data_IF_397098151032
#
_entry.id   IF_397098151032
#
_cell.length_a   1.000
_cell.length_b   1.000
_cell.length_c   1.000
_cell.angle_alpha   90.00
_cell.angle_beta   90.00
_cell.angle_gamma   90.00
#
_symmetry.space_group_name_H-M   'P 1'
#
loop_
_entity.id
_entity.type
_entity.pdbx_description
1 polymer ?
#
# COMPACT_ATOMS: atom_id res chain seq x y z
N UNK A 1 -14.28 25.69 6.53
CA UNK A 1 -13.01 25.79 7.72
C UNK A 1 -13.86 24.75 9.07
N UNK A 2 -13.58 23.35 9.46
CA UNK A 2 -13.44 22.99 10.61
C UNK A 2 -12.73 23.69 11.43
N UNK A 3 -13.50 23.82 12.70
CA UNK A 3 -12.56 24.00 14.01
C UNK A 3 -12.00 23.25 14.45
N UNK A 4 -10.86 22.86 14.54
CA UNK A 4 -9.93 21.99 15.49
C UNK A 4 -10.85 21.30 16.76
N UNK A 5 -12.09 22.62 17.22
CA UNK A 5 -12.14 21.88 18.56
C UNK A 5 -13.83 20.91 18.63
N UNK A 6 -13.97 20.31 17.49
CA UNK A 6 -15.02 19.48 17.29
C UNK A 6 -14.32 17.90 17.10
N UNK A 7 -13.20 18.00 17.20
CA UNK A 7 -12.44 16.28 17.60
C UNK A 7 -12.75 15.89 18.77
N UNK A 8 -13.04 14.50 19.00
CA UNK A 8 -13.37 13.52 20.17
C UNK A 8 -11.73 14.09 21.17
N UNK A 9 -12.32 13.94 22.87
CA UNK A 9 -11.13 14.19 23.65
C UNK A 9 -9.92 13.05 23.38
N UNK A 10 -8.94 13.06 23.10
CA UNK A 10 -7.90 12.37 23.66
C UNK A 10 -7.68 11.93 25.00
N UNK A 11 -7.74 11.17 25.54
CA UNK A 11 -7.03 10.19 26.77
C UNK A 11 -5.47 10.72 26.50
N UNK A 12 -5.01 11.64 27.43
CA UNK A 12 -3.79 11.55 28.00
C UNK A 12 -3.23 10.98 29.39
N UNK A 13 -2.54 9.87 29.57
CA UNK A 13 -1.54 9.22 30.65
C UNK A 13 -0.38 9.72 30.59
N UNK A 14 -0.43 10.40 31.99
CA UNK A 14 0.74 10.45 32.56
C UNK A 14 1.48 9.71 33.32
N UNK A 15 2.78 9.31 32.81
CA UNK A 15 4.04 8.30 33.64
C UNK A 15 5.25 8.97 33.24
N UNK A 16 6.16 9.28 34.63
CA UNK A 16 6.89 10.43 34.66
C UNK A 16 8.26 9.37 34.18
N UNK A 17 8.60 9.17 32.78
CA UNK A 17 9.55 8.57 31.82
C UNK A 17 9.92 9.93 31.32
N UNK A 18 11.25 9.93 31.31
CA UNK A 18 12.02 11.21 30.22
C UNK A 18 10.97 11.37 29.33
N UNK A 19 10.23 12.95 29.35
CA UNK A 19 9.07 13.55 29.05
C UNK A 19 9.65 13.46 27.30
N UNK A 20 7.88 12.57 26.66
CA UNK A 20 8.43 12.48 25.15
C UNK A 20 8.76 13.19 24.22
N UNK A 21 9.75 13.35 23.78
CA UNK A 21 9.86 14.26 22.95
C UNK A 21 9.15 14.26 21.55
N UNK A 22 8.96 15.50 21.32
CA UNK A 22 8.48 16.17 19.96
C UNK A 22 8.37 15.08 18.76
N UNK A 23 7.31 15.07 18.16
CA UNK A 23 7.43 13.97 16.99
C UNK A 23 8.12 14.77 15.94
N UNK A 24 7.87 15.56 15.61
CA UNK A 24 8.32 16.91 14.54
C UNK A 24 8.73 18.05 14.90
N UNK A 25 10.34 18.75 14.81
CA UNK A 25 10.45 20.50 14.67
C UNK A 25 10.61 21.02 13.49
N UNK A 26 10.80 22.13 13.51
CA UNK A 26 11.00 23.34 12.60
C UNK A 26 12.27 23.50 12.34
N UNK A 27 12.90 23.65 11.25
CA UNK A 27 14.49 24.11 11.10
C UNK A 27 14.36 25.25 10.18
N UNK A 28 15.22 25.84 9.65
CA UNK A 28 14.76 26.94 8.73
C UNK A 28 13.86 26.83 7.68
N UNK A 29 12.48 26.10 8.57
CA UNK A 29 11.39 26.79 7.89
C UNK A 29 10.58 25.36 7.16
N UNK A 30 11.82 24.44 7.79
CA UNK A 30 11.49 23.10 6.79
C UNK A 30 11.04 22.16 8.45
N UNK A 31 10.14 21.45 8.43
CA UNK A 31 9.37 20.72 9.46
C UNK A 31 9.79 19.45 9.46
N UNK A 32 10.66 18.59 9.89
CA UNK A 32 11.08 17.13 9.59
C UNK A 32 10.76 16.36 11.14
N UNK A 33 10.94 15.38 10.92
CA UNK A 33 10.99 14.21 12.18
C UNK A 33 11.89 14.65 13.16
N UNK A 34 11.82 14.34 14.53
CA UNK A 34 12.92 14.44 15.16
C UNK A 34 13.59 13.59 15.55
N UNK A 35 14.91 13.38 15.53
CA UNK A 35 15.87 12.28 15.56
C UNK A 35 15.87 11.95 16.87
N UNK A 36 15.44 12.74 17.84
CA UNK A 36 14.95 12.29 19.63
C UNK A 36 13.79 11.24 19.85
N UNK A 37 12.82 11.55 19.05
CA UNK A 37 11.30 10.97 19.13
C UNK A 37 11.82 9.28 18.61
N UNK A 38 12.22 9.72 16.76
CA UNK A 38 12.64 8.38 16.58
C UNK A 38 13.74 7.18 17.07
N UNK A 39 14.19 8.05 17.80
CA UNK A 39 15.53 7.14 19.07
C UNK A 39 14.43 6.41 20.79
N UNK A 40 13.21 7.63 20.62
CA UNK A 40 12.70 7.29 22.00
C UNK A 40 11.44 6.37 21.55
N UNK A 41 10.82 5.91 20.30
CA UNK A 41 10.16 4.99 20.14
C UNK A 41 10.86 3.66 19.66
N UNK A 42 11.72 3.65 19.60
CA UNK A 42 12.85 2.35 19.34
C UNK A 42 12.04 1.69 17.70
N UNK A 43 11.23 2.49 16.97
CA UNK A 43 11.14 2.36 15.80
C UNK A 43 11.79 2.67 14.83
N UNK A 44 11.93 1.64 13.87
CA UNK A 44 12.75 1.96 12.46
C UNK A 44 12.04 2.25 11.52
N UNK A 45 12.30 3.74 10.88
CA UNK A 45 11.55 3.62 9.55
C UNK A 45 11.89 3.11 8.54
N UNK A 46 11.42 2.82 7.52
CA UNK A 46 11.89 2.52 6.30
C UNK A 46 12.49 3.70 5.23
N UNK A 47 12.52 4.91 5.69
CA UNK A 47 12.69 5.72 4.51
C UNK A 47 14.11 5.88 4.97
N UNK A 48 14.78 5.79 3.90
CA UNK A 48 16.46 6.25 3.46
C UNK A 48 17.15 7.22 4.20
N UNK A 49 16.39 8.41 3.75
CA UNK A 49 16.90 9.76 4.39
C UNK A 49 15.89 10.33 5.27
N UNK A 50 15.51 9.60 6.25
CA UNK A 50 15.04 10.07 7.54
C UNK A 50 14.87 11.54 7.85
N UNK A 51 16.41 11.76 8.31
CA UNK A 51 17.17 13.01 8.48
C UNK A 51 16.79 14.23 7.72
N UNK A 52 16.82 14.23 6.33
CA UNK A 52 16.10 15.36 5.04
C UNK A 52 14.53 15.09 4.71
N UNK A 53 14.29 13.64 4.43
CA UNK A 53 12.85 13.53 4.42
C UNK A 53 11.95 14.23 4.98
N UNK A 54 10.95 14.77 4.12
CA UNK A 54 9.44 15.35 4.68
C UNK A 54 8.76 14.27 5.72
N UNK A 55 8.35 14.79 6.33
CA UNK A 55 7.55 14.07 7.16
C UNK A 55 6.21 13.23 6.85
N UNK A 56 6.25 11.87 7.02
CA UNK A 56 5.36 10.79 6.55
C UNK A 56 4.34 11.44 8.08
N UNK A 57 2.95 11.81 7.58
CA UNK A 57 1.71 12.36 7.97
C UNK A 57 0.55 10.35 8.07
N UNK A 58 0.99 9.78 8.95
CA UNK A 58 0.16 8.48 8.72
C UNK A 58 -1.01 8.58 9.70
N UNK A 59 -1.21 9.93 11.10
CA UNK A 59 -2.30 9.81 11.33
C UNK A 59 -3.17 11.20 11.72
N UNK A 60 -4.41 11.48 11.92
CA UNK A 60 -4.50 12.80 12.99
C UNK A 60 -3.94 13.63 14.28
N UNK A 61 -3.36 12.31 14.96
CA UNK A 61 -2.80 13.26 15.58
C UNK A 61 -0.90 13.00 15.33
N UNK A 62 -0.64 13.13 14.07
CA UNK A 62 0.32 13.43 13.32
C UNK A 62 0.24 14.90 12.67
N UNK A 63 -1.23 14.73 11.89
CA UNK A 63 -1.36 16.14 11.54
C UNK A 63 -0.99 17.10 12.65
N UNK A 64 -1.98 17.00 13.65
CA UNK A 64 -1.89 17.63 14.75
C UNK A 64 -0.47 18.29 15.10
N UNK A 65 0.32 17.34 15.75
CA UNK A 65 1.63 17.06 15.80
C UNK A 65 2.45 18.28 15.10
N UNK A 66 2.34 17.68 13.80
CA UNK A 66 2.75 18.45 12.92
C UNK A 66 2.48 20.34 12.49
N UNK A 67 1.52 20.05 12.62
CA UNK A 67 1.00 21.51 12.65
C UNK A 67 1.07 22.51 13.65
N UNK A 68 1.04 22.22 15.08
CA UNK A 68 1.86 22.60 16.16
C UNK A 68 3.43 22.81 16.15
N UNK A 69 4.44 22.47 15.39
CA UNK A 69 5.43 22.66 14.87
C UNK A 69 5.56 23.66 14.33
N UNK A 70 4.84 23.45 13.05
CA UNK A 70 4.80 24.84 12.27
C UNK A 70 4.18 26.22 13.00
N UNK A 71 2.84 25.70 13.90
CA UNK A 71 2.80 27.47 14.53
C UNK A 71 3.75 27.67 15.46
N UNK A 72 4.53 26.56 16.45
CA UNK A 72 5.33 27.33 16.82
C UNK A 72 6.89 27.82 16.71
N UNK A 73 7.33 27.70 15.04
CA UNK A 73 7.88 28.20 14.16
C UNK A 73 7.57 29.67 13.47
N UNK A 74 6.15 29.79 13.93
CA UNK A 74 5.51 30.99 12.92
C UNK A 74 5.08 30.78 11.69
N UNK A 75 5.29 29.58 11.13
CA UNK A 75 4.68 29.11 9.98
C UNK A 75 3.18 28.91 9.96
N UNK A 76 2.26 29.21 8.68
CA UNK A 76 1.02 28.88 8.49
C UNK A 76 0.52 27.35 8.40
N UNK A 77 -0.46 27.24 9.39
CA UNK A 77 -1.06 25.83 9.29
C UNK A 77 -1.54 25.37 7.68
N UNK A 78 -1.29 23.85 7.69
CA UNK A 78 -1.11 23.57 5.93
C UNK A 78 -2.25 22.43 6.21
N UNK A 79 -3.07 22.93 5.44
CA UNK A 79 -4.96 22.18 6.11
C UNK A 79 -4.71 20.82 5.49
N UNK A 80 -5.58 19.64 5.63
CA UNK A 80 -5.84 18.38 5.06
C UNK A 80 -6.22 18.50 3.99
N UNK A 81 -6.34 18.02 2.54
CA UNK A 81 -7.03 18.16 1.70
C UNK A 81 -8.38 17.24 1.35
N UNK A 82 -9.50 18.06 1.15
CA UNK A 82 -11.12 17.92 1.21
C UNK A 82 -11.18 16.69 1.29
N UNK A 83 -10.42 15.74 0.59
CA UNK A 83 -10.86 14.82 0.19
C UNK A 83 -10.52 13.42 0.93
N UNK A 84 -9.59 13.78 2.28
CA UNK A 84 -9.24 12.75 3.44
C UNK A 84 -10.16 13.41 4.41
N UNK A 85 -10.66 14.59 4.31
CA UNK A 85 -11.28 14.98 5.30
C UNK A 85 -13.05 14.60 5.03
N UNK A 86 -13.22 14.54 3.64
CA UNK A 86 -14.63 14.15 3.64
C UNK A 86 -14.46 12.48 3.81
N UNK A 87 -13.80 11.65 3.89
CA UNK A 87 -13.74 10.42 4.36
C UNK A 87 -13.33 10.35 5.62
N UNK A 88 -12.74 10.77 6.34
CA UNK A 88 -12.51 10.82 7.82
C UNK A 88 -14.22 11.13 8.47
N UNK A 89 -15.63 12.01 7.92
CA UNK A 89 -16.40 12.36 8.07
C UNK A 89 -17.14 11.42 7.69
N UNK A 90 -17.01 10.66 6.55
CA UNK A 90 -17.81 9.31 6.39
C UNK A 90 -17.58 8.10 7.03
N UNK A 91 -16.49 8.39 7.58
CA UNK A 91 -16.21 7.44 9.10
C UNK A 91 -16.87 7.31 9.82
N UNK A 92 -16.96 8.89 10.61
CA UNK A 92 -17.78 9.37 11.89
C UNK A 92 -19.53 8.90 11.35
N UNK A 93 -19.82 8.93 10.11
CA UNK A 93 -20.94 9.42 10.39
C UNK A 93 -21.83 7.76 9.59
N UNK A 94 -21.42 6.43 10.18
CA UNK A 94 -22.04 5.27 10.47
C UNK A 94 -22.35 4.67 9.30
N UNK A 95 -22.85 4.55 8.22
CA UNK A 95 -22.90 4.30 6.97
C UNK A 95 -22.01 3.20 6.39
N UNK A 96 -20.60 3.39 6.99
CA UNK A 96 -19.28 2.47 7.00
C UNK A 96 -19.98 1.36 8.00
N UNK A 97 -20.08 1.50 9.16
CA UNK A 97 -19.66 0.92 10.03
C UNK A 97 -20.62 -0.34 9.94
N UNK A 98 -21.85 -0.02 9.46
CA UNK A 98 -22.85 -1.29 8.96
C UNK A 98 -21.95 -2.07 8.51
N UNK A 99 -20.91 -1.76 7.51
CA UNK A 99 -20.69 -2.91 6.32
C UNK A 99 -19.38 -3.68 7.21
N UNK A 100 -18.77 -3.06 7.91
CA UNK A 100 -17.55 -3.19 8.53
C UNK A 100 -17.77 -3.80 9.89
N UNK A 101 -18.51 -3.50 10.11
CA UNK A 101 -19.11 -4.52 11.53
C UNK A 101 -18.90 -4.22 12.84
N UNK A 102 -17.99 -3.07 12.82
CA UNK A 102 -17.17 -2.88 13.98
C UNK A 102 -17.55 -1.14 14.20
N UNK A 103 -17.31 -0.51 15.25
CA UNK A 103 -17.78 0.83 15.68
C UNK A 103 -17.04 2.11 15.12
N UNK A 104 -17.04 3.19 14.77
CA UNK A 104 -16.34 3.89 14.16
C UNK A 104 -15.22 4.46 15.14
N UNK A 105 -14.52 4.49 16.21
CA UNK A 105 -14.13 4.62 16.94
C UNK A 105 -12.87 3.98 16.99
N UNK A 106 -13.48 2.33 17.04
CA UNK A 106 -12.43 1.66 17.25
C UNK A 106 -11.68 1.26 15.76
N UNK A 107 -12.45 1.17 14.27
CA UNK A 107 -12.38 1.09 13.22
C UNK A 107 -11.33 2.66 13.35
N UNK A 108 -11.48 3.58 13.39
CA UNK A 108 -10.76 5.07 13.35
C UNK A 108 -9.49 4.40 13.74
N UNK A 109 -9.49 4.29 15.59
CA UNK A 109 -8.37 3.77 16.02
C UNK A 109 -7.48 2.53 15.45
N UNK A 110 -7.89 1.39 14.71
CA UNK A 110 -7.22 0.66 14.40
C UNK A 110 -6.34 0.73 12.66
N UNK A 111 -7.33 1.71 12.09
CA UNK A 111 -7.02 2.31 11.05
C UNK A 111 -5.37 3.22 11.19
N UNK A 112 -5.41 3.90 12.16
CA UNK A 112 -4.69 4.45 12.48
C UNK A 112 -3.11 3.87 12.64
N UNK A 113 -3.55 2.92 13.69
CA UNK A 113 -2.19 1.98 14.36
C UNK A 113 -1.76 1.36 12.59
N UNK A 114 -2.43 0.68 12.17
CA UNK A 114 -1.81 0.47 10.83
C UNK A 114 -1.19 1.18 10.34
N UNK A 115 -1.71 2.50 9.67
CA UNK A 115 -1.10 3.15 9.06
C UNK A 115 0.27 3.65 9.76
N UNK A 116 0.30 3.75 10.94
CA UNK A 116 1.85 4.40 11.71
C UNK A 116 2.32 3.33 11.42
N UNK A 117 1.99 1.77 11.74
CA UNK A 117 2.98 0.79 11.56
C UNK A 117 3.39 0.62 10.08
N UNK A 118 2.97 0.71 9.14
CA UNK A 118 3.52 0.68 7.49
C UNK A 118 3.87 1.88 7.51
N UNK A 119 3.75 3.30 7.89
CA UNK A 119 4.47 4.78 7.28
C UNK A 119 3.17 4.81 6.38
N UNK A 120 2.33 4.30 6.17
CA UNK A 120 1.07 4.96 4.92
C UNK A 120 0.58 6.26 5.18
N UNK A 121 1.27 6.91 4.39
CA UNK A 121 0.16 8.74 4.62
C UNK A 121 -1.49 8.63 4.84
N UNK A 122 -1.72 9.38 5.46
CA UNK A 122 -3.33 9.59 5.39
C UNK A 122 -3.89 10.01 4.89
N UNK A 123 -3.39 10.35 3.66
CA UNK A 123 -4.37 10.83 2.32
C UNK A 123 -4.75 9.64 1.56
N UNK A 124 -3.82 7.98 1.63
CA UNK A 124 -4.44 7.28 0.93
C UNK A 124 -5.75 6.70 1.64
N UNK A 125 -6.47 7.20 2.63
CA UNK A 125 -7.56 6.81 3.12
C UNK A 125 -8.98 7.06 1.81
N UNK A 126 -8.72 7.53 1.47
CA UNK A 126 -9.07 8.21 0.64
C UNK A 126 -9.31 7.31 -0.84
N UNK A 127 -8.26 7.05 -0.85
CA UNK A 127 -7.87 5.98 -2.37
C UNK A 127 -8.13 4.75 -2.24
N UNK A 128 -7.75 4.50 -1.00
CA UNK A 128 -8.32 2.69 -0.59
C UNK A 128 -9.65 2.52 -0.68
N UNK A 129 -10.46 3.60 0.13
CA UNK A 129 -12.07 3.62 -0.54
C UNK A 129 -12.59 3.14 -1.33
N UNK A 130 -11.84 3.95 -2.96
CA UNK A 130 -12.14 3.71 -4.44
C UNK A 130 -12.08 2.48 -4.59
N UNK A 131 -11.55 1.13 -3.65
CA UNK A 131 -11.56 -0.55 -4.10
C UNK A 131 -13.00 -0.42 -3.87
N UNK A 132 -13.83 0.09 -2.95
CA UNK A 132 -15.76 -0.45 -2.90
C UNK A 132 -16.14 -0.34 -4.23
N UNK A 133 -15.35 0.22 -5.52
CA UNK A 133 -16.29 -0.14 -6.83
C UNK A 133 -16.45 -1.28 -7.56
N UNK A 134 -15.06 -2.05 -6.87
CA UNK A 134 -15.12 -3.38 -7.61
C UNK A 134 -15.99 -4.35 -6.74
N UNK A 135 -16.31 -5.50 -7.14
CA UNK A 135 -17.19 -6.69 -6.02
C UNK A 135 -16.02 -7.61 -5.81
N UNK A 136 -14.94 -7.73 -6.49
CA UNK A 136 -13.84 -8.82 -6.11
C UNK A 136 -12.29 -8.26 -6.28
N UNK A 137 -11.92 -8.55 -5.25
CA UNK A 137 -10.40 -8.08 -5.35
C UNK A 137 -9.42 -9.48 -6.04
N UNK A 138 -9.54 -10.06 -6.81
CA UNK A 138 -8.55 -11.27 -6.77
C UNK A 138 -7.04 -11.37 -7.26
N UNK A 139 -6.34 -11.92 -6.24
CA UNK A 139 -4.72 -11.94 -5.86
C UNK A 139 -4.29 -13.50 -6.91
N UNK A 140 -3.56 -13.32 -7.61
CA UNK A 140 -3.24 -14.39 -8.48
C UNK A 140 -1.50 -14.47 -8.17
N UNK A 141 -0.99 -15.55 -7.35
CA UNK A 141 0.40 -15.89 -7.02
C UNK A 141 1.14 -16.61 -7.52
N UNK A 142 2.71 -16.20 -7.85
CA UNK A 142 3.17 -16.97 -8.77
C UNK A 142 4.00 -17.59 -7.19
N UNK A 143 3.70 -19.00 -7.65
CA UNK A 143 4.84 -19.84 -6.89
C UNK A 143 5.49 -20.97 -7.30
N UNK A 144 6.04 -20.75 -8.62
CA UNK A 144 6.76 -21.14 -9.26
C UNK A 144 8.20 -21.50 -8.80
N UNK A 145 8.59 -20.43 -8.08
CA UNK A 145 9.52 -20.34 -6.77
C UNK A 145 9.36 -21.22 -5.37
N UNK A 146 8.26 -21.65 -5.11
CA UNK A 146 7.98 -21.65 -3.28
C UNK A 146 8.78 -22.75 -2.63
N UNK A 147 9.72 -23.57 -3.69
CA UNK A 147 10.66 -24.35 -2.56
C UNK A 147 12.34 -23.96 -3.44
N UNK A 148 12.20 -23.04 -3.97
CA UNK A 148 13.71 -22.27 -3.67
C UNK A 148 14.21 -21.67 -2.56
N UNK A 149 15.25 -22.10 -1.72
CA UNK A 149 15.37 -21.64 -0.83
C UNK A 149 16.60 -20.19 -1.24
N UNK A 150 17.00 -20.04 -2.38
CA UNK A 150 17.53 -18.67 -3.10
C UNK A 150 17.06 -17.36 -2.09
N UNK A 151 17.61 -16.78 -1.10
CA UNK A 151 17.13 -16.04 -1.00
C UNK A 151 17.64 -15.02 -1.97
N UNK A 152 16.87 -14.03 -1.92
CA UNK A 152 16.98 -12.36 -2.77
C UNK A 152 17.43 -11.61 -1.78
N UNK A 153 18.48 -10.67 -1.93
CA UNK A 153 18.98 -9.77 -1.49
C UNK A 153 18.18 -8.77 -1.65
N UNK A 154 16.87 -8.75 -1.16
CA UNK A 154 15.87 -7.37 -0.74
C UNK A 154 16.59 -7.06 0.72
N UNK A 155 17.45 -6.19 0.08
CA UNK A 155 18.08 -4.92 1.13
C UNK A 155 16.87 -3.97 2.05
N UNK A 156 15.96 -4.58 2.42
CA UNK A 156 15.00 -4.59 3.49
C UNK A 156 15.92 -4.03 5.09
N UNK A 157 16.28 -2.72 5.60
CA UNK A 157 17.11 -3.32 7.03
C UNK A 157 16.33 -3.56 7.88
N UNK A 158 15.43 -4.39 7.54
CA UNK A 158 14.25 -4.67 8.69
C UNK A 158 14.32 -6.54 8.81
N UNK A 159 14.35 -6.60 7.28
CA UNK A 159 14.66 -8.64 6.88
C UNK A 159 15.84 -8.95 5.92
N UNK A 160 16.76 -8.95 5.85
CA UNK A 160 17.76 -9.26 5.02
C UNK A 160 17.58 -10.91 5.29
N UNK A 161 17.64 -11.57 3.82
CA UNK A 161 17.48 -12.92 3.95
C UNK A 161 16.06 -13.77 3.67
N UNK A 162 15.11 -12.90 2.89
CA UNK A 162 14.16 -13.41 2.17
C UNK A 162 13.77 -13.85 1.06
N UNK A 163 13.54 -15.37 0.34
CA UNK A 163 12.54 -15.23 -0.97
C UNK A 163 11.77 -14.40 -1.56
N UNK A 164 11.74 -13.95 -2.86
CA UNK A 164 10.96 -13.31 -3.43
C UNK A 164 9.50 -14.04 -3.36
N UNK A 165 9.61 -15.55 -3.30
CA UNK A 165 8.13 -15.78 -3.13
C UNK A 165 7.67 -15.57 -1.26
N UNK A 166 8.42 -15.33 -0.19
CA UNK A 166 8.35 -15.22 0.84
C UNK A 166 7.91 -14.19 1.19
N UNK A 167 8.15 -12.68 0.25
CA UNK A 167 8.07 -11.15 0.13
C UNK A 167 6.53 -11.35 -0.25
N UNK A 168 6.36 -12.05 -1.28
CA UNK A 168 4.99 -11.82 -2.15
C UNK A 168 4.11 -12.16 -1.23
N UNK A 169 4.42 -13.41 -0.07
CA UNK A 169 2.99 -14.15 0.76
C UNK A 169 3.08 -13.31 2.14
N UNK A 170 4.59 -12.43 2.18
CA UNK A 170 4.14 -11.29 3.82
C UNK A 170 3.54 -10.18 3.21
N UNK A 171 3.60 -9.81 2.01
CA UNK A 171 2.86 -8.99 1.20
C UNK A 171 1.59 -8.98 1.46
N UNK A 172 1.42 -10.24 0.87
CA UNK A 172 -0.38 -10.85 1.07
C UNK A 172 -0.93 -10.76 2.22
N UNK A 173 -0.10 -11.20 3.48
CA UNK A 173 -0.73 -11.15 4.58
C UNK A 173 -1.18 -9.50 5.29
N UNK A 174 -0.20 -8.71 4.68
CA UNK A 174 -0.15 -7.05 4.69
C UNK A 174 -1.56 -6.75 4.09
N UNK A 175 -1.83 -7.19 3.08
CA UNK A 175 -3.10 -7.25 2.01
C UNK A 175 -4.15 -6.86 2.60
N UNK A 176 -4.11 -8.19 3.40
CA UNK A 176 -5.24 -8.81 4.24
C UNK A 176 -5.36 -7.91 5.14
N UNK A 177 -4.67 -7.40 5.88
CA UNK A 177 -4.94 -6.81 7.00
C UNK A 177 -5.36 -5.52 6.99
N UNK A 178 -4.57 -4.80 5.82
CA UNK A 178 -5.44 -3.00 4.97
C UNK A 178 -6.34 -3.49 4.71
N UNK A 179 -6.92 -4.50 3.78
CA UNK A 179 -8.41 -4.45 3.34
C UNK A 179 -9.24 -5.44 4.61
N UNK A 180 -9.21 -5.55 5.32
CA UNK A 180 -9.90 -5.88 6.72
C UNK A 180 -10.70 -4.57 7.47
N UNK A 181 -9.75 -3.30 6.76
CA UNK A 181 -10.58 -1.95 7.47
C UNK A 181 -11.08 -1.15 6.11
N UNK A 182 -10.94 -1.59 4.97
CA UNK A 182 -11.54 -0.99 3.49
C UNK A 182 -12.88 -1.98 3.12
N UNK A 183 -13.83 -1.28 2.36
CA UNK A 183 -14.86 -1.34 2.41
C UNK A 183 -15.54 -2.06 1.09
N UNK A 184 -14.36 -3.65 1.25
CA UNK A 184 -14.98 -4.56 -0.04
C UNK A 184 -15.49 -5.64 0.40
N UNK A 185 -16.75 -6.22 -0.81
CA UNK A 185 -17.26 -7.47 -0.45
C UNK A 185 -16.28 -8.54 -0.18
N UNK A 186 -15.50 -8.93 -1.31
CA UNK A 186 -14.54 -10.12 -0.99
C UNK A 186 -13.39 -10.01 -1.33
N UNK A 187 -12.27 -11.20 -1.27
CA UNK A 187 -11.29 -11.14 -1.62
C UNK A 187 -10.78 -12.80 -2.66
N UNK A 188 -10.04 -12.95 -3.27
CA UNK A 188 -9.67 -14.23 -4.07
C UNK A 188 -8.30 -14.32 -4.35
N UNK A 189 -7.93 -15.48 -3.33
CA UNK A 189 -6.36 -15.41 -3.46
C UNK A 189 -6.66 -16.92 -4.25
N UNK A 190 -6.03 -17.33 -5.96
CA UNK A 190 -5.53 -18.31 -6.50
C UNK A 190 -3.65 -18.07 -6.58
N UNK A 191 -3.23 -18.92 -6.95
CA UNK A 191 -2.00 -19.63 -7.56
C UNK A 191 -1.62 -20.35 -8.57
N UNK A 192 -0.81 -19.40 -9.37
CA UNK A 192 -0.35 -20.45 -10.61
C UNK A 192 -0.12 -22.06 -10.63
N UNK A 193 0.37 -22.61 -9.62
CA UNK A 193 0.79 -23.96 -9.52
C UNK A 193 -0.29 -24.93 -8.79
N UNK A 194 -1.07 -23.85 -7.66
CA UNK A 194 -1.43 -24.90 -6.95
C UNK A 194 -3.18 -24.51 -7.44
N UNK A 195 -4.22 -25.77 -7.21
CA UNK A 195 -5.61 -25.88 -7.53
C UNK A 195 -6.48 -25.05 -6.30
N UNK A 196 -5.82 -24.89 -5.23
CA UNK A 196 -6.24 -23.61 -4.08
C UNK A 196 -6.96 -22.56 -4.46
N UNK A 197 -7.88 -22.86 -4.10
CA UNK A 197 -8.81 -20.91 -4.47
C UNK A 197 -9.22 -20.75 -3.17
N UNK A 198 -8.61 -19.57 -2.39
CA UNK A 198 -9.34 -18.81 -1.03
C UNK A 198 -10.21 -17.80 -1.53
N UNK A 199 -10.84 -17.85 -0.86
CA UNK A 199 -12.16 -16.63 -0.94
C UNK A 199 -12.44 -16.12 0.48
N UNK A 200 -12.22 -15.07 0.76
CA UNK A 200 -12.88 -14.27 2.02
C UNK A 200 -13.62 -13.58 1.65
N UNK A 201 -15.10 -13.74 1.95
CA UNK A 201 -16.35 -12.78 2.10
C UNK A 201 -16.31 -11.87 3.59
N UNK A 202 -16.26 -10.42 2.93
CA UNK A 202 -16.20 -9.72 4.49
C UNK A 202 -17.80 -9.83 5.15
N UNK A 203 -19.04 -10.13 4.77
CA UNK A 203 -20.36 -10.15 5.05
C UNK A 203 -20.16 -9.47 6.37
N UNK A 204 -20.30 -8.56 6.93
CA UNK A 204 -20.52 -8.12 8.33
C UNK A 204 -19.27 -9.12 9.57
N UNK A 205 -18.39 -9.26 9.35
CA UNK A 205 -17.53 -9.95 9.87
C UNK A 205 -16.23 -8.91 10.41
N UNK A 206 -16.29 -8.66 11.53
CA UNK A 206 -15.10 -8.07 12.43
C UNK A 206 -14.08 -7.79 11.38
N UNK A 207 -13.04 -7.07 11.58
CA UNK A 207 -11.73 -6.82 10.91
C UNK A 207 -10.77 -7.93 11.51
N UNK A 208 -11.08 -8.13 12.70
CA UNK A 208 -10.21 -9.36 13.18
C UNK A 208 -10.16 -10.78 12.84
N UNK A 209 -11.49 -11.24 13.01
CA UNK A 209 -12.36 -12.15 11.98
C UNK A 209 -11.72 -12.66 10.91
N UNK A 210 -11.55 -11.39 9.78
CA UNK A 210 -11.74 -11.62 8.57
C UNK A 210 -10.38 -11.54 8.24
N UNK A 211 -9.29 -10.90 9.02
CA UNK A 211 -7.54 -11.16 9.21
C UNK A 211 -7.16 -13.13 9.50
N UNK A 212 -7.54 -13.30 10.76
CA UNK A 212 -7.04 -14.37 11.05
C UNK A 212 -7.75 -15.48 10.27
N UNK A 213 -8.95 -15.72 9.75
CA UNK A 213 -10.07 -16.49 8.60
C UNK A 213 -8.68 -16.21 7.37
N UNK A 214 -8.41 -15.05 6.78
CA UNK A 214 -7.88 -15.30 5.84
C UNK A 214 -6.38 -15.78 5.75
N UNK A 215 -5.72 -15.21 6.74
CA UNK A 215 -3.97 -15.60 6.94
C UNK A 215 -4.47 -17.19 7.31
N UNK A 216 -5.26 -17.65 7.77
CA UNK A 216 -5.06 -19.37 8.36
C UNK A 216 -5.78 -19.97 6.92
N UNK A 217 -6.52 -19.51 6.43
CA UNK A 217 -6.69 -19.94 4.75
C UNK A 217 -5.14 -19.83 4.08
N UNK A 218 -4.93 -19.00 3.99
CA UNK A 218 -3.33 -18.50 2.81
C UNK A 218 -2.26 -19.60 3.56
N UNK A 219 -2.28 -19.82 5.25
CA UNK A 219 -0.94 -20.83 5.39
C UNK A 219 -1.65 -22.25 5.24
N UNK A 220 -2.78 -22.79 5.16
CA UNK A 220 -3.03 -24.12 4.88
C UNK A 220 -3.21 -24.25 3.64
N UNK A 221 -3.15 -23.69 2.37
CA UNK A 221 -3.01 -23.52 0.90
C UNK A 221 -1.66 -23.75 0.73
N UNK A 222 -0.46 -22.87 1.25
CA UNK A 222 0.87 -22.89 1.80
C UNK A 222 1.08 -24.55 2.16
N UNK A 223 1.14 -24.77 3.23
CA UNK A 223 1.37 -26.03 3.90
C UNK A 223 1.23 -27.08 2.38
N UNK A 224 0.83 -27.05 1.29
CA UNK A 224 0.35 -28.13 0.14
C UNK A 224 1.79 -27.55 -0.84
N UNK A 225 2.51 -28.48 -1.81
CA UNK A 225 3.10 -28.27 -2.52
C UNK A 225 2.99 -27.84 -3.87
N UNK A 226 3.50 -27.30 -4.98
CA UNK A 226 2.82 -26.84 -6.36
C UNK A 226 2.68 -27.74 -6.95
N UNK A 227 1.74 -28.25 -7.49
CA UNK A 227 1.75 -29.63 -8.37
C UNK A 227 1.56 -29.08 -10.07
N UNK A 228 1.67 -27.98 -10.54
CA UNK A 228 1.63 -27.36 -11.76
C UNK A 228 3.29 -27.00 -11.74
N UNK A 229 3.50 -26.61 -13.71
CA UNK A 229 4.07 -26.01 -13.71
C UNK A 229 3.46 -24.66 -15.36
N UNK A 230 2.81 -24.21 -14.82
CA UNK A 230 1.78 -23.22 -15.14
C UNK A 230 2.92 -22.22 -15.51
N UNK A 231 2.71 -21.66 -17.55
CA UNK A 231 3.83 -19.83 -17.36
C UNK A 231 2.68 -19.34 -16.79
N UNK A 232 3.94 -17.88 -16.74
CA UNK A 232 2.54 -16.31 -16.57
C UNK A 232 1.85 -16.74 -17.29
N UNK A 233 2.01 -16.66 -19.03
CA UNK A 233 0.97 -16.36 -19.99
C UNK A 233 -0.13 -17.36 -19.76
N UNK A 234 -0.06 -18.35 -19.53
CA UNK A 234 -1.20 -19.21 -19.42
C UNK A 234 -1.79 -18.84 -17.79
N UNK A 235 -1.33 -18.76 -16.93
CA UNK A 235 -1.83 -18.40 -15.83
C UNK A 235 -2.48 -17.13 -15.64
N UNK A 236 -2.05 -15.72 -16.55
CA UNK A 236 -2.22 -14.67 -16.88
C UNK A 236 -3.91 -14.87 -18.05
N UNK A 237 -3.92 -15.51 -18.64
CA UNK A 237 -4.84 -15.89 -19.70
C UNK A 237 -5.90 -16.70 -18.82
N UNK A 238 -5.95 -17.90 -18.11
CA UNK A 238 -6.78 -18.24 -16.96
C UNK A 238 -7.98 -17.47 -16.68
N UNK A 239 -6.76 -16.06 -15.54
CA UNK A 239 -7.65 -15.37 -14.89
C UNK A 239 -8.12 -14.08 -15.29
N UNK A 240 -7.90 -13.96 -17.00
CA UNK A 240 -8.67 -13.27 -17.66
C UNK A 240 -10.01 -13.65 -18.66
N UNK A 241 -10.20 -15.07 -19.29
CA UNK A 241 -10.82 -15.88 -19.52
C UNK A 241 -11.81 -16.10 -18.56
N UNK A 242 -11.84 -15.97 -17.14
CA UNK A 242 -12.39 -15.85 -16.55
C UNK A 242 -13.32 -14.71 -15.64
N UNK A 243 -14.30 -14.49 -17.23
CA UNK A 243 -14.74 -13.30 -17.27
C UNK A 243 -16.19 -13.67 -16.23
N UNK A 244 -16.40 -13.72 -15.14
CA UNK A 244 -17.67 -12.96 -14.40
C UNK A 244 -18.20 -11.83 -14.72
N UNK A 245 -19.38 -11.85 -14.58
CA UNK A 245 -20.30 -11.10 -14.68
C UNK A 245 -19.80 -9.44 -13.77
N UNK A 246 -19.00 -9.68 -12.97
CA UNK A 246 -18.51 -9.39 -12.06
C UNK A 246 -17.47 -8.00 -12.01
N UNK A 247 -17.72 -7.04 -11.37
CA UNK A 247 -16.43 -5.78 -11.55
C UNK A 247 -15.19 -6.10 -10.66
N UNK A 248 -14.42 -6.74 -11.00
CA UNK A 248 -13.06 -7.42 -10.50
C UNK A 248 -11.84 -6.49 -11.18
N UNK A 249 -10.76 -6.19 -9.42
CA UNK A 249 -9.33 -5.98 -10.07
C UNK A 249 -8.43 -6.95 -10.05
N UNK A 250 -7.82 -7.33 -10.70
CA UNK A 250 -6.96 -8.25 -10.44
C UNK A 250 -5.32 -8.16 -10.61
N UNK A 251 -4.79 -8.58 -9.57
CA UNK A 251 -3.20 -8.59 -8.95
C UNK A 251 -2.60 -9.63 -9.17
N UNK A 252 -1.41 -9.75 -9.97
CA UNK A 252 -0.47 -10.76 -10.09
C UNK A 252 0.66 -10.87 -9.33
N UNK A 253 1.02 -11.42 -8.41
CA UNK A 253 2.30 -11.43 -7.73
C UNK A 253 2.96 -12.14 -8.35
N UNK A 254 3.96 -11.64 -9.09
CA UNK A 254 4.98 -12.58 -9.46
C UNK A 254 6.52 -12.26 -8.72
N UNK A 255 6.98 -13.74 -8.91
CA UNK A 255 8.00 -13.75 -8.07
C UNK A 255 9.27 -14.15 -9.23
N UNK A 256 8.58 -14.37 -10.05
CA UNK A 256 10.06 -14.38 -11.24
C UNK A 256 9.36 -13.92 -12.24
N UNK A 257 10.10 -13.54 -13.52
CA UNK A 257 9.56 -12.75 -14.60
C UNK A 257 9.56 -13.57 -16.00
N UNK A 258 8.39 -13.26 -16.45
CA UNK A 258 8.29 -14.31 -17.64
C UNK A 258 9.68 -14.48 -18.86
N UNK A 259 9.60 -15.38 -19.22
CA UNK A 259 10.63 -15.63 -20.64
C UNK A 259 10.43 -14.64 -21.95
N UNK A 260 11.62 -14.38 -22.49
CA UNK A 260 10.84 -13.62 -23.83
C UNK A 260 10.08 -13.72 -24.60
N UNK A 261 9.75 -15.37 -24.92
CA UNK A 261 8.49 -15.57 -25.39
C UNK A 261 7.28 -15.49 -25.10
N UNK A 262 7.26 -15.63 -24.02
CA UNK A 262 5.85 -14.87 -23.02
C UNK A 262 5.17 -13.61 -23.35
N UNK A 263 6.59 -12.97 -22.93
CA UNK A 263 6.19 -11.08 -22.47
C UNK A 263 5.17 -10.82 -23.84
N UNK A 264 5.52 -11.25 -25.49
CA UNK A 264 4.96 -10.65 -26.29
C UNK A 264 3.77 -11.20 -26.72
N UNK A 265 3.33 -12.21 -25.77
CA UNK A 265 1.98 -13.17 -26.13
C UNK A 265 1.14 -12.44 -24.63
N UNK A 266 1.87 -11.99 -23.85
CA UNK A 266 1.34 -11.32 -22.27
C UNK A 266 0.78 -9.84 -22.69
N UNK A 267 1.93 -9.18 -23.74
CA UNK A 267 1.43 -8.21 -24.06
C UNK A 267 0.28 -7.99 -24.86
N UNK A 268 0.33 -8.74 -25.58
CA UNK A 268 -0.99 -8.97 -27.19
C UNK A 268 -2.25 -8.91 -26.28
N UNK A 269 -2.09 -9.83 -25.41
CA UNK A 269 -3.04 -10.44 -24.89
C UNK A 269 -4.02 -8.88 -24.07
N UNK A 270 -2.87 -8.81 -23.33
CA UNK A 270 -3.33 -7.38 -22.01
C UNK A 270 -3.74 -6.12 -22.93
N UNK A 271 -2.88 -6.43 -23.86
CA UNK A 271 -3.59 -4.75 -24.97
C UNK A 271 -4.96 -5.20 -25.25
N UNK A 272 -5.49 -6.63 -25.96
CA UNK A 272 -6.20 -7.01 -26.50
C UNK A 272 -7.86 -6.60 -25.71
N UNK A 273 -7.57 -6.84 -24.02
CA UNK A 273 -8.64 -7.18 -23.10
C UNK A 273 -8.53 -5.74 -21.91
N UNK A 274 -8.23 -4.39 -22.32
CA UNK A 274 -7.29 -3.28 -21.88
C UNK A 274 -8.75 -2.69 -20.72
N UNK A 275 -9.66 -2.70 -21.84
CA UNK A 275 -11.19 -2.00 -21.79
C UNK A 275 -11.58 -2.43 -20.79
N UNK A 276 -11.75 -3.82 -20.40
CA UNK A 276 -12.21 -4.74 -19.72
C UNK A 276 -12.21 -5.11 -18.44
N UNK A 277 -10.68 -5.08 -18.19
CA UNK A 277 -9.55 -5.52 -16.90
C UNK A 277 -9.19 -4.08 -16.23
N UNK A 278 -8.73 -4.60 -14.67
CA UNK A 278 -8.65 -3.54 -13.65
C UNK A 278 -7.08 -4.74 -13.46
N UNK A 279 -6.17 -4.01 -13.51
CA UNK A 279 -4.59 -5.09 -13.64
C UNK A 279 -3.38 -4.46 -12.89
N UNK A 280 -2.64 -4.52 -11.95
CA UNK A 280 -1.73 -4.58 -11.59
C UNK A 280 -0.68 -5.87 -11.64
N UNK A 281 0.48 -5.67 -11.89
CA UNK A 281 1.63 -6.57 -11.85
C UNK A 281 2.45 -6.27 -11.12
N UNK A 282 2.56 -6.89 -9.77
CA UNK A 282 3.57 -7.01 -8.86
C UNK A 282 5.11 -7.54 -8.74
N UNK A 283 6.09 -7.18 -9.40
CA UNK A 283 6.84 -7.50 -9.09
C UNK A 283 8.00 -8.31 -8.40
N UNK A 284 8.48 -9.01 -7.79
CA UNK A 284 9.33 -9.57 -6.39
C UNK A 284 10.56 -9.47 -6.59
N UNK A 285 10.89 -10.29 -7.72
CA UNK A 285 12.26 -10.48 -8.51
C UNK A 285 13.36 -9.36 -8.55
N UNK A 286 14.06 -8.89 -8.52
CA UNK A 286 14.85 -7.65 -8.66
C UNK A 286 15.41 -7.34 -10.34
N UNK A 287 15.16 -8.66 -11.13
CA UNK A 287 15.81 -8.79 -12.26
C UNK A 287 14.60 -8.32 -13.48
N UNK A 288 13.91 -6.89 -12.94
CA UNK A 288 12.97 -6.38 -14.37
C UNK A 288 13.78 -5.57 -15.57
N UNK A 289 13.26 -6.62 -16.53
CA UNK A 289 13.55 -5.75 -17.82
C UNK A 289 13.11 -4.79 -17.65
N UNK A 290 13.95 -3.69 -17.77
CA UNK A 290 13.23 -2.11 -18.34
C UNK A 290 12.50 -1.90 -19.18
N UNK A 291 12.89 -2.09 -19.82
CA UNK A 291 12.49 -2.43 -21.71
C UNK A 291 10.75 -2.77 -22.05
N UNK A 292 10.81 -3.97 -21.57
CA UNK A 292 9.66 -4.90 -21.14
C UNK A 292 8.48 -3.72 -20.33
N UNK A 293 8.44 -3.22 -19.30
CA UNK A 293 8.56 -2.58 -18.10
C UNK A 293 7.51 -1.25 -19.19
N UNK A 294 8.60 -0.48 -19.97
CA UNK A 294 8.31 0.88 -20.62
C UNK A 294 7.18 0.75 -21.75
N UNK A 295 7.23 -0.61 -22.27
CA UNK A 295 6.18 -0.99 -23.33
C UNK A 295 4.81 -0.69 -22.82
N UNK A 296 4.77 -2.04 -21.88
CA UNK A 296 3.31 -2.20 -21.05
C UNK A 296 2.64 -0.82 -20.44
N UNK A 297 3.35 0.02 -19.91
CA UNK A 297 3.02 1.23 -19.28
C UNK A 297 1.80 1.94 -20.16
N UNK A 298 2.38 1.78 -21.37
CA UNK A 298 0.99 2.30 -22.38
C UNK A 298 0.06 2.09 -22.31
N UNK A 299 -0.32 1.08 -21.77
CA UNK A 299 -1.63 0.08 -21.70
C UNK A 299 -2.73 0.77 -20.25
N UNK A 300 -3.79 1.09 -20.45
CA UNK A 300 -4.55 1.98 -19.52
C UNK A 300 -4.97 0.70 -18.96
N UNK A 301 -5.15 1.25 -17.47
CA UNK A 301 -5.41 0.77 -15.96
C UNK A 301 -4.73 -0.87 -15.76
N UNK A 302 -3.52 -1.05 -16.78
CA UNK A 302 -2.08 -1.99 -16.07
C UNK A 302 -1.42 -0.97 -15.61
N UNK A 303 -0.87 -1.61 -14.50
CA UNK A 303 0.44 -0.83 -13.40
C UNK A 303 1.56 -1.94 -13.27
N UNK A 304 3.09 -1.75 -13.23
CA UNK A 304 3.94 -3.05 -13.37
C UNK A 304 4.37 -2.38 -12.16
N UNK A 305 4.77 -2.87 -10.94
CA UNK A 305 6.12 -1.87 -9.88
C UNK A 305 6.44 -3.23 -9.51
N UNK A 306 7.59 -2.60 -9.42
CA UNK A 306 9.27 -3.02 -9.18
C UNK A 306 9.46 -3.80 -7.60
N UNK A 307 10.66 -4.31 -7.77
CA UNK A 307 10.88 -4.47 -6.17
C UNK A 307 11.01 -3.35 -5.41
N UNK A 308 10.48 -3.29 -4.11
CA UNK A 308 10.80 -1.93 -3.15
C UNK A 308 12.01 -1.51 -3.32
N UNK A 309 13.58 -1.96 -3.20
CA UNK A 309 14.71 -1.06 -3.45
C UNK A 309 15.32 -1.02 -4.54
N UNK A 310 14.49 -1.60 -5.79
CA UNK A 310 14.69 -0.80 -7.03
C UNK A 310 13.91 0.60 -7.46
N UNK A 311 12.61 0.69 -6.68
CA UNK A 311 11.66 1.66 -6.69
C UNK A 311 11.88 2.57 -5.58
N UNK A 312 12.86 2.12 -4.37
CA UNK A 312 13.17 3.28 -3.93
C UNK A 312 14.48 4.39 -4.20
N UNK A 313 15.23 3.35 -5.05
CA UNK A 313 16.35 4.20 -5.38
C UNK A 313 16.29 4.81 -6.81
N UNK A 314 15.17 4.41 -7.52
CA UNK A 314 14.40 5.16 -8.66
C UNK A 314 13.64 6.21 -8.19
N UNK A 315 13.25 6.37 -7.46
CA UNK A 315 12.48 7.53 -6.73
C UNK A 315 13.46 8.14 -5.75
N UNK A 316 14.81 8.11 -5.38
CA UNK A 316 15.65 9.00 -4.96
C UNK A 316 16.62 9.18 -5.83
N UNK A 317 16.51 8.90 -6.69
CA UNK A 317 17.34 9.54 -8.35
C UNK A 317 16.72 10.39 -8.79
N UNK A 318 15.25 10.45 -8.88
CA UNK A 318 14.26 11.26 -9.63
C UNK A 318 13.92 12.44 -8.80
N UNK A 319 13.24 12.17 -7.94
CA UNK A 319 12.84 12.89 -6.99
C UNK A 319 13.65 13.69 -5.49
N UNK A 320 14.82 13.13 -5.38
CA UNK A 320 15.31 13.29 -4.70
C UNK A 320 15.20 13.33 -3.17
N UNK A 321 16.37 13.68 -2.01
CA UNK A 321 16.00 12.81 -0.56
C UNK A 321 14.96 13.68 0.26
N UNK A 322 14.04 14.46 -0.40
CA UNK A 322 13.43 15.12 0.67
C UNK A 322 12.13 14.22 0.14
N UNK A 323 11.86 13.36 -0.52
CA UNK A 323 11.09 12.46 -0.86
C UNK A 323 10.35 11.40 0.24
N UNK A 324 9.36 11.47 1.26
CA UNK A 324 9.70 10.49 2.65
C UNK A 324 9.13 9.23 1.47
N UNK A 325 9.92 7.97 0.45
CA UNK A 325 9.81 7.15 0.42
C UNK A 325 9.73 5.93 1.22
N UNK A 326 8.12 5.49 1.69
CA UNK A 326 8.17 4.52 3.11
C UNK A 326 7.69 3.07 2.21
N UNK A 327 8.35 1.83 3.02
CA UNK A 327 7.39 1.19 2.62
C UNK A 327 6.00 0.58 2.26
N UNK A 328 4.94 1.45 3.57
CA UNK A 328 3.39 1.72 3.35
C UNK A 328 3.44 2.19 1.86
N UNK A 329 4.24 3.64 1.75
CA UNK A 329 3.80 4.11 0.32
C UNK A 329 3.86 2.95 -0.73
N UNK A 330 4.80 2.37 -0.65
CA UNK A 330 4.82 1.37 -1.60
C UNK A 330 3.87 0.04 -1.51
N UNK A 331 3.68 -0.12 -0.84
CA UNK A 331 2.26 -1.22 -0.45
C UNK A 331 1.04 -0.44 -1.49
N UNK A 332 0.54 1.35 -0.65
CA UNK A 332 -0.12 1.82 -1.60
C UNK A 332 0.10 1.44 -2.74
N UNK A 333 0.37 2.03 -3.65
CA UNK A 333 1.31 2.00 -5.33
C UNK A 333 1.00 0.74 -5.38
N UNK A 334 1.16 -0.44 -5.04
CA UNK A 334 0.79 -2.00 -5.30
C UNK A 334 -0.71 -2.21 -5.23
N UNK A 335 -1.35 -2.02 -3.96
CA UNK A 335 -3.01 -2.20 -4.42
C UNK A 335 -3.45 -1.02 -5.10
N UNK A 336 -3.33 0.32 -5.13
CA UNK A 336 -4.19 1.36 -5.42
C UNK A 336 -3.64 1.61 -6.87
N UNK A 337 -2.98 0.80 -7.85
CA UNK A 337 -2.14 1.53 -8.86
C UNK A 337 -2.82 1.78 -10.42
N UNK A 338 -3.61 0.12 -10.31
CA UNK A 338 -4.76 0.26 -11.60
C UNK A 338 -5.85 1.31 -11.09
N UNK A 339 -6.45 2.02 -10.58
CA UNK A 339 -6.88 3.08 -10.13
C UNK A 339 -6.76 4.15 -10.86
N UNK A 340 -5.93 4.89 -10.81
CA UNK A 340 -5.16 5.47 -11.83
C UNK A 340 -3.36 5.47 -11.61
N UNK A 341 -3.52 5.02 -13.33
CA UNK A 341 -2.27 4.65 -13.64
C UNK A 341 -1.09 5.93 -13.92
N UNK A 342 -2.05 6.70 -13.86
CA UNK A 342 -1.51 8.27 -14.90
C UNK A 342 -0.67 8.95 -13.46
N UNK A 343 -1.26 9.03 -12.15
CA UNK A 343 -1.26 9.66 -10.81
C UNK A 343 0.08 9.03 -10.39
N UNK A 344 0.15 7.22 -10.29
CA UNK A 344 1.10 6.73 -10.29
C UNK A 344 2.70 6.92 -10.81
N UNK A 345 2.68 6.87 -12.52
CA UNK A 345 3.46 7.48 -13.03
C UNK A 345 3.89 8.70 -12.73
N UNK A 346 3.54 9.66 -12.53
CA UNK A 346 3.86 10.78 -11.66
C UNK A 346 4.37 10.36 -10.25
N UNK A 347 4.33 9.22 -9.47
CA UNK A 347 4.98 9.16 -8.31
C UNK A 347 5.94 8.17 -8.74
N UNK A 348 6.13 8.01 -9.90
CA UNK A 348 7.07 6.81 -10.19
C UNK A 348 8.34 7.73 -11.17
N UNK A 349 8.05 9.13 -11.42
CA UNK A 349 9.50 9.83 -12.43
C UNK A 349 9.04 10.66 -12.45
N UNK A 350 10.14 11.66 -13.09
CA UNK A 350 10.52 12.90 -13.07
C UNK A 350 9.70 14.20 -12.99
N UNK A 351 8.77 14.14 -12.98
CA UNK A 351 7.33 15.19 -12.70
C UNK A 351 7.12 15.73 -11.29
N UNK A 352 7.61 16.98 -10.51
CA UNK A 352 8.03 17.55 -9.87
C UNK A 352 6.93 17.29 -9.07
N UNK A 353 7.44 17.13 -7.15
CA UNK A 353 7.47 17.04 -6.31
C UNK A 353 6.17 17.56 -5.16
N UNK A 354 5.12 17.96 -5.96
CA UNK A 354 4.02 18.34 -6.00
C UNK A 354 2.59 17.45 -5.57
N UNK A 355 2.66 16.40 -5.85
CA UNK A 355 1.98 15.12 -6.06
C UNK A 355 2.07 14.37 -4.40
N UNK A 356 3.31 14.77 -3.87
CA UNK A 356 3.37 14.16 -2.36
C UNK A 356 2.45 14.10 -1.32
N UNK A 357 2.51 16.01 -1.57
CA UNK A 357 2.22 16.97 -0.37
C UNK A 357 0.53 16.92 -0.89
N UNK A 358 -0.26 16.48 -2.07
CA UNK A 358 -1.71 17.19 -1.99
C UNK A 358 -2.59 16.19 -1.74
N UNK A 359 -1.81 14.57 -1.24
CA UNK A 359 -2.61 14.05 -0.48
C UNK A 359 -3.17 13.76 0.94
N UNK A 360 -2.05 14.49 1.37
CA UNK A 360 -2.19 14.60 3.09
C UNK A 360 -2.26 16.10 3.37
N UNK A 361 -1.58 16.91 2.43
CA UNK A 361 -1.39 18.16 3.01
C UNK A 361 -2.23 19.29 1.78
N UNK A 362 -2.99 20.21 1.75
CA UNK A 362 -2.93 21.64 0.46
C UNK A 362 -1.29 21.96 0.28
N UNK A 363 -1.34 22.15 -1.11
CA UNK A 363 -0.09 22.81 -1.79
C UNK A 363 0.47 23.77 -1.21
N UNK A 364 1.51 24.36 -1.21
CA UNK A 364 1.40 25.89 -0.68
C UNK A 364 1.83 26.74 -1.94
N UNK A 365 0.31 27.39 -1.58
CA UNK A 365 0.09 28.67 -2.73
C UNK A 365 0.74 29.51 -2.19
#
# INVERSE_FOLDING_TARGET
MLNVTDLPPTYVETNTLKSKPPKYETINGVTLLNPCYNTWQEQKTTVMNAQSALPIISTLQDYLEYNDALKKAGVCERPLSDTTIKVLKNIEDNTYLKKVGIDGLELYNSIQKLFSLYEIPIGFLSKLYELEKFQMLEFVIDDSFANDDTVVNDSCPLKIGKTSFETAIETMKIFIEILAYVPIERIQIKFFNRRNVISIIKKGQSPTVFIDAGIAALETALASTPTKSTTHYEAIKEALDDIDNEKVAKYFLFTSFPVLKERKKIEAMIFSQFDTHFLTIICFDGNINESWNKELRCIPFLSIIESFVIKKDKVLEDQGESIPFSRGFYLMLQLLSMLNPKDLDLMHGKYHGYFFWNYSVAPLT
#
